data_IF_744141578343
#
_entry.id   IF_744141578343
#
_cell.length_a   1.000
_cell.length_b   1.000
_cell.length_c   1.000
_cell.angle_alpha   90.00
_cell.angle_beta   90.00
_cell.angle_gamma   90.00
#
_symmetry.space_group_name_H-M   'P 1'
#
loop_
_entity.id
_entity.type
_entity.pdbx_description
1 polymer ?
#
# COMPACT_ATOMS: atom_id res chain seq x y z
N UNK A 1 -0.94 -8.84 17.07
CA UNK A 1 0.78 -8.93 16.89
C UNK A 1 1.09 -7.44 17.60
N UNK A 2 1.77 -7.65 18.27
CA UNK A 2 2.97 -6.02 18.57
C UNK A 2 3.66 -5.51 17.66
N UNK A 3 3.58 -4.35 17.71
CA UNK A 3 4.19 -3.82 17.06
C UNK A 3 5.11 -2.38 17.26
N UNK A 4 5.75 -2.32 17.00
CA UNK A 4 7.18 -1.25 17.51
C UNK A 4 7.23 -0.47 15.81
N UNK A 5 7.07 0.89 15.78
CA UNK A 5 7.07 1.97 14.77
C UNK A 5 8.88 2.43 14.84
N UNK A 6 9.44 2.80 14.17
CA UNK A 6 10.92 3.33 14.47
C UNK A 6 10.33 4.65 13.12
N UNK A 7 10.93 5.84 13.19
CA UNK A 7 10.78 6.87 11.99
C UNK A 7 9.30 7.12 12.04
N UNK A 8 8.41 7.05 13.20
CA UNK A 8 6.83 7.49 12.40
C UNK A 8 6.31 8.28 12.12
N UNK A 9 6.92 9.52 12.31
CA UNK A 9 6.93 10.32 11.89
C UNK A 9 5.55 11.22 12.88
N UNK A 10 4.25 11.89 11.94
CA UNK A 10 2.68 11.53 12.82
C UNK A 10 2.23 10.65 12.88
N UNK A 11 2.52 9.64 12.79
CA UNK A 11 1.72 8.08 12.77
C UNK A 11 1.16 7.79 11.87
N UNK A 12 0.87 8.09 10.96
CA UNK A 12 0.26 7.62 9.73
C UNK A 12 0.09 6.16 9.50
N UNK A 13 1.48 5.36 9.18
CA UNK A 13 1.39 4.40 9.23
C UNK A 13 1.03 3.56 10.28
N UNK A 14 1.36 4.17 11.87
CA UNK A 14 0.85 3.31 12.98
C UNK A 14 -0.85 3.51 12.72
N UNK A 15 -1.15 4.38 12.46
CA UNK A 15 -2.67 4.61 12.38
C UNK A 15 -3.36 3.17 11.63
N UNK A 16 -2.96 3.16 10.27
CA UNK A 16 -3.18 1.97 9.51
C UNK A 16 -2.86 0.77 10.30
N UNK A 17 -1.69 0.34 10.55
CA UNK A 17 -1.42 -0.59 10.98
C UNK A 17 -2.24 -1.00 12.03
N UNK A 18 -2.84 0.10 13.32
CA UNK A 18 -4.00 0.15 14.55
C UNK A 18 -5.55 -0.23 13.84
N UNK A 19 -5.53 0.28 12.77
CA UNK A 19 -7.16 -0.13 11.83
C UNK A 19 -6.76 -1.48 11.52
N UNK A 20 -5.74 -1.88 10.93
CA UNK A 20 -5.69 -3.68 10.15
C UNK A 20 -5.66 -4.74 11.91
N UNK A 21 -5.54 -3.89 13.06
CA UNK A 21 -5.78 -4.69 14.14
C UNK A 21 -4.38 -5.30 14.69
N UNK A 22 -3.48 -4.35 14.64
CA UNK A 22 -1.92 -4.95 15.27
C UNK A 22 -2.44 -3.65 16.79
N UNK A 23 -1.00 -4.32 17.24
CA UNK A 23 -1.27 -3.39 18.74
C UNK A 23 0.25 -2.94 18.38
N UNK A 24 -0.07 -0.89 18.04
CA UNK A 24 1.32 -0.98 18.49
C UNK A 24 1.95 -0.12 19.48
N UNK A 25 3.07 -0.91 20.26
CA UNK A 25 3.12 -1.00 21.66
C UNK A 25 4.36 0.21 22.11
N UNK A 26 5.22 0.60 20.92
CA UNK A 26 5.81 1.63 20.85
C UNK A 26 6.09 2.29 19.79
N UNK A 27 5.95 3.77 19.97
CA UNK A 27 6.78 4.22 18.34
C UNK A 27 7.90 5.66 18.69
N UNK A 28 8.52 5.57 17.47
CA UNK A 28 9.80 6.44 17.33
C UNK A 28 10.40 7.61 16.75
N UNK A 29 10.43 8.69 16.79
CA UNK A 29 10.75 9.71 15.99
C UNK A 29 11.87 10.33 16.66
N UNK A 30 12.40 11.79 15.84
CA UNK A 30 13.22 12.29 16.43
C UNK A 30 12.93 13.75 16.69
N UNK A 31 11.62 14.15 15.64
CA UNK A 31 10.87 15.46 15.13
C UNK A 31 9.95 15.94 16.27
N UNK A 32 10.40 16.82 17.06
CA UNK A 32 9.35 17.26 18.48
C UNK A 32 7.74 17.06 18.35
N UNK A 33 7.44 18.15 16.98
CA UNK A 33 5.88 17.96 16.58
C UNK A 33 5.26 16.85 16.25
N UNK A 34 6.04 16.25 15.21
CA UNK A 34 5.77 15.06 14.90
C UNK A 34 5.38 13.84 16.10
N UNK A 35 6.04 14.05 16.98
CA UNK A 35 5.91 13.06 18.23
C UNK A 35 4.74 13.66 18.95
N UNK A 36 4.49 14.99 19.20
CA UNK A 36 3.19 15.95 19.85
C UNK A 36 1.90 15.49 19.24
N UNK A 37 2.01 15.57 17.61
CA UNK A 37 0.89 15.41 17.19
C UNK A 37 0.64 13.57 17.01
N UNK A 38 1.87 12.74 17.10
CA UNK A 38 1.74 11.22 17.06
C UNK A 38 0.91 11.12 18.36
N UNK A 39 1.24 11.47 19.90
CA UNK A 39 0.78 11.53 21.12
C UNK A 39 -0.29 12.09 21.02
N UNK A 40 -0.69 13.22 20.67
CA UNK A 40 -2.55 13.40 20.67
C UNK A 40 -3.42 12.59 20.04
N UNK A 41 -3.13 12.16 18.61
CA UNK A 41 -3.96 11.21 18.11
C UNK A 41 -4.06 9.69 18.24
N UNK A 42 -2.51 9.08 18.69
CA UNK A 42 -2.52 7.87 18.52
C UNK A 42 -2.28 7.31 19.98
N UNK A 43 -1.66 8.12 20.96
CA UNK A 43 -1.45 7.68 22.09
C UNK A 43 0.57 8.00 22.37
N UNK A 44 0.20 7.99 24.00
CA UNK A 44 1.50 8.04 24.45
C UNK A 44 2.69 7.12 24.34
N UNK A 45 2.26 6.23 24.16
CA UNK A 45 3.51 4.84 24.00
C UNK A 45 4.79 5.91 22.76
N UNK A 46 4.65 7.21 22.42
CA UNK A 46 5.33 7.80 21.15
C UNK A 46 6.60 7.50 22.31
N UNK A 47 7.64 8.04 21.28
CA UNK A 47 9.25 8.52 22.47
C UNK A 47 9.68 9.48 21.42
N UNK A 48 10.45 10.10 22.02
CA UNK A 48 11.47 11.42 20.92
C UNK A 48 12.69 11.00 21.20
N UNK A 49 13.06 10.07 20.10
CA UNK A 49 14.80 9.99 20.52
C UNK A 49 15.09 9.81 18.33
N UNK A 50 16.74 10.13 19.13
CA UNK A 50 17.42 9.95 17.87
C UNK A 50 17.84 8.32 17.44
N UNK A 51 16.74 8.30 16.51
CA UNK A 51 17.21 6.40 15.99
C UNK A 51 18.67 6.49 15.22
N UNK A 52 19.71 7.22 15.45
CA UNK A 52 20.85 7.21 15.31
C UNK A 52 21.80 6.59 16.15
N UNK A 53 21.64 6.58 17.23
CA UNK A 53 21.83 6.17 18.56
C UNK A 53 21.20 4.69 19.36
N UNK A 54 21.74 3.92 18.75
CA UNK A 54 21.42 2.45 18.80
C UNK A 54 21.20 2.05 19.98
N UNK A 55 22.33 2.44 20.51
CA UNK A 55 22.82 1.90 22.19
C UNK A 55 21.27 2.21 23.30
N UNK A 56 20.72 3.42 22.75
CA UNK A 56 20.15 3.67 23.61
C UNK A 56 18.42 3.01 23.29
N UNK A 57 18.47 2.74 22.18
CA UNK A 57 17.22 1.73 21.41
C UNK A 57 16.74 0.40 21.21
N UNK A 58 17.92 0.24 20.94
CA UNK A 58 17.92 -1.53 20.93
C UNK A 58 17.19 -2.25 21.96
N UNK A 59 17.97 -1.98 23.11
CA UNK A 59 17.69 -2.28 24.69
C UNK A 59 16.00 -2.14 25.11
N UNK A 60 15.07 -0.74 24.81
CA UNK A 60 13.92 -0.90 25.14
C UNK A 60 13.30 -1.59 23.98
N UNK A 61 13.71 -1.91 22.84
CA UNK A 61 12.70 -2.20 21.92
C UNK A 61 12.89 -4.19 22.24
N UNK A 62 14.15 -4.45 22.98
CA UNK A 62 13.94 -6.23 22.91
C UNK A 62 13.45 -6.15 23.83
N UNK A 63 13.33 -5.32 25.01
CA UNK A 63 12.47 -5.96 26.30
C UNK A 63 10.55 -5.73 25.75
N UNK A 64 10.28 -4.95 24.82
CA UNK A 64 9.13 -5.01 24.44
C UNK A 64 8.42 -6.13 23.32
N UNK A 65 9.65 -7.13 22.85
CA UNK A 65 9.26 -8.07 22.37
C UNK A 65 8.37 -7.96 21.11
N UNK A 66 8.57 -6.96 20.14
CA UNK A 66 7.63 -7.22 18.93
C UNK A 66 7.42 -8.29 18.04
N UNK A 67 6.32 -8.74 17.67
CA UNK A 67 6.36 -9.65 16.67
C UNK A 67 6.45 -8.95 14.75
N UNK A 68 6.65 -7.33 14.83
CA UNK A 68 6.66 -6.74 14.24
C UNK A 68 7.42 -5.24 14.27
N UNK A 69 8.71 -4.82 13.32
CA UNK A 69 8.62 -3.76 13.46
C UNK A 69 8.94 -3.02 12.31
N UNK A 70 7.85 -2.07 12.22
CA UNK A 70 7.61 -1.07 11.18
C UNK A 70 8.88 0.17 10.67
N UNK A 71 8.75 0.81 9.92
CA UNK A 71 9.27 2.15 9.71
C UNK A 71 9.55 2.57 8.01
N UNK A 72 9.59 3.66 8.22
CA UNK A 72 10.15 4.41 6.86
C UNK A 72 11.64 5.57 7.14
N UNK A 73 12.72 4.78 7.20
CA UNK A 73 14.05 5.64 7.28
C UNK A 73 14.31 6.84 6.16
N UNK A 74 14.64 7.77 6.89
CA UNK A 74 14.33 8.63 5.49
C UNK A 74 15.17 8.90 4.26
N UNK A 75 14.85 8.61 3.41
CA UNK A 75 15.94 8.74 1.58
C UNK A 75 16.01 10.10 1.07
N UNK A 76 16.97 11.06 1.86
CA UNK A 76 17.05 12.30 1.66
C UNK A 76 17.91 12.31 0.39
N UNK A 77 18.96 11.25 0.37
CA UNK A 77 20.35 11.27 -1.04
C UNK A 77 19.80 10.97 -1.97
N UNK A 78 17.88 10.70 -2.49
CA UNK A 78 17.42 10.24 -3.55
C UNK A 78 16.34 11.14 -4.11
N UNK A 79 16.02 12.14 -3.42
CA UNK A 79 14.71 13.12 -4.16
C UNK A 79 15.74 14.01 -5.42
N UNK A 80 14.67 13.54 -5.86
CA UNK A 80 14.23 13.97 -7.58
C UNK A 80 14.89 15.71 -7.68
N UNK A 81 14.86 16.10 -6.59
CA UNK A 81 15.09 18.19 -6.58
C UNK A 81 15.86 18.36 -5.33
N UNK A 82 16.68 17.13 -5.42
CA UNK A 82 18.19 17.64 -4.44
C UNK A 82 19.58 17.16 -4.41
N UNK A 83 20.60 17.71 -4.30
CA UNK A 83 22.07 17.15 -5.24
C UNK A 83 22.56 16.00 -4.53
N UNK A 84 22.91 15.40 -5.16
CA UNK A 84 23.46 13.83 -4.71
C UNK A 84 24.27 13.88 -3.98
N UNK A 85 24.47 13.84 -1.98
CA UNK A 85 26.15 13.77 -1.12
C UNK A 85 25.08 12.59 -0.49
N UNK A 86 25.61 11.42 -0.79
CA UNK A 86 25.48 10.33 0.11
C UNK A 86 26.23 10.84 1.27
N UNK A 87 25.97 10.21 2.53
CA UNK A 87 26.70 10.04 3.67
C UNK A 87 26.16 10.64 5.35
N UNK A 88 24.58 11.42 5.51
CA UNK A 88 24.41 10.93 6.72
C UNK A 88 22.95 10.43 6.37
N UNK A 89 22.14 10.54 5.79
CA UNK A 89 20.74 9.50 5.71
C UNK A 89 20.94 7.89 5.55
N UNK A 90 21.79 7.96 4.26
CA UNK A 90 22.42 6.42 4.11
C UNK A 90 22.58 5.54 5.33
N UNK A 91 22.92 6.55 6.59
CA UNK A 91 22.88 5.67 7.85
C UNK A 91 21.92 5.24 8.87
N UNK A 92 20.46 6.16 8.23
CA UNK A 92 19.26 5.91 9.14
C UNK A 92 18.68 4.13 8.42
N UNK A 93 18.85 3.97 7.32
CA UNK A 93 18.51 3.11 6.55
C UNK A 93 19.62 1.55 7.43
N UNK A 94 20.77 1.54 7.34
CA UNK A 94 21.62 0.91 8.07
C UNK A 94 21.02 0.53 9.41
N UNK A 95 20.84 1.75 10.36
CA UNK A 95 20.40 1.68 11.69
C UNK A 95 19.16 0.88 11.95
N UNK A 96 17.91 1.13 10.92
CA UNK A 96 16.93 0.44 11.01
C UNK A 96 16.82 -0.72 10.57
N UNK A 97 18.07 -1.25 9.79
CA UNK A 97 18.01 -3.06 9.28
C UNK A 97 19.09 -3.48 10.48
N UNK A 98 20.15 -2.60 11.58
CA UNK A 98 20.43 -3.03 12.72
C UNK A 98 19.68 -3.50 13.76
N UNK A 99 18.71 -2.57 13.89
CA UNK A 99 17.85 -2.69 14.63
C UNK A 99 17.14 -4.29 14.55
N UNK A 100 16.39 -4.11 13.73
CA UNK A 100 15.77 -5.63 12.97
C UNK A 100 16.45 -6.89 13.24
N UNK A 101 17.85 -6.45 12.65
CA UNK A 101 18.82 -7.58 12.92
C UNK A 101 18.93 -8.21 14.31
N UNK A 102 19.19 -7.01 15.33
CA UNK A 102 19.80 -7.51 16.51
C UNK A 102 18.35 -7.61 17.11
N UNK A 103 17.20 -6.70 17.76
CA UNK A 103 15.67 -7.21 17.86
C UNK A 103 15.05 -8.72 17.67
N UNK A 104 15.36 -9.06 16.26
CA UNK A 104 14.81 -10.30 15.51
C UNK A 104 13.72 -10.66 15.95
N UNK A 105 12.68 -9.10 15.49
CA UNK A 105 11.08 -9.44 15.28
C UNK A 105 10.71 -10.97 14.32
N UNK A 106 9.56 -11.13 14.67
CA UNK A 106 8.99 -12.52 13.17
C UNK A 106 9.13 -11.33 12.00
N UNK A 107 8.45 -10.41 11.91
CA UNK A 107 8.08 -9.17 10.54
C UNK A 107 8.69 -7.96 11.24
N UNK A 108 9.13 -7.92 9.22
CA UNK A 108 9.45 -6.53 9.42
C UNK A 108 8.65 -5.82 8.38
N UNK A 109 8.58 -4.34 8.12
CA UNK A 109 8.15 -3.41 7.16
C UNK A 109 9.07 -2.24 6.92
N UNK A 110 9.32 -2.18 5.93
CA UNK A 110 10.13 -0.84 4.92
C UNK A 110 9.50 -0.30 4.46
N UNK A 111 8.75 1.20 4.71
CA UNK A 111 8.71 1.95 3.37
C UNK A 111 10.16 3.10 3.08
N UNK A 112 10.35 3.27 1.54
CA UNK A 112 10.67 4.03 1.10
C UNK A 112 10.68 4.73 -0.19
N UNK A 113 10.89 5.57 -0.75
CA UNK A 113 11.21 5.96 -2.17
C UNK A 113 11.19 4.81 -2.96
N UNK A 114 11.02 4.87 -4.30
CA UNK A 114 10.74 3.73 -5.44
C UNK A 114 12.65 3.20 -5.62
N UNK A 115 13.45 4.40 -5.73
CA UNK A 115 14.65 5.00 -5.96
C UNK A 115 15.67 3.88 -4.85
N UNK A 116 15.44 3.85 -3.75
CA UNK A 116 16.17 3.54 -2.55
C UNK A 116 16.11 1.70 -2.91
N UNK A 117 15.51 1.26 -3.78
CA UNK A 117 16.19 -0.32 -4.42
C UNK A 117 17.69 -0.34 -4.67
N UNK A 118 17.69 0.73 -5.30
CA UNK A 118 19.05 1.17 -5.92
C UNK A 118 19.95 1.14 -5.26
N UNK A 119 19.90 1.91 -4.34
CA UNK A 119 20.52 2.41 -3.14
C UNK A 119 22.07 1.58 -2.74
N UNK A 120 22.96 1.84 -2.32
CA UNK A 120 24.16 0.91 -1.93
C UNK A 120 23.71 0.79 -0.45
N UNK A 121 23.09 1.37 0.12
CA UNK A 121 22.58 1.81 1.50
C UNK A 121 21.70 0.66 1.85
N UNK A 122 20.65 0.01 0.67
CA UNK A 122 19.47 -0.76 0.61
C UNK A 122 20.45 -2.47 0.53
N UNK A 123 21.41 -2.03 -0.88
CA UNK A 123 21.76 -3.50 -0.64
C UNK A 123 22.68 -3.80 0.55
N UNK A 124 23.46 -2.94 1.60
CA UNK A 124 23.61 -3.79 2.58
C UNK A 124 23.32 -4.03 3.93
N UNK A 125 22.01 -2.90 4.02
CA UNK A 125 20.82 -3.31 4.73
C UNK A 125 20.06 -4.38 4.76
N UNK A 126 20.10 -4.86 3.03
CA UNK A 126 19.28 -6.61 2.95
C UNK A 126 20.35 -7.26 2.92
N UNK A 127 21.33 -7.22 2.74
CA UNK A 127 22.77 -8.14 3.35
C UNK A 127 22.72 -8.89 4.65
N UNK A 128 22.42 -7.59 5.21
CA UNK A 128 22.47 -7.68 6.68
C UNK A 128 21.11 -8.86 7.60
N UNK A 129 19.55 -8.33 6.70
CA UNK A 129 18.48 -8.84 7.56
C UNK A 129 18.85 -10.06 6.54
N UNK A 130 19.34 -10.45 4.97
CA UNK A 130 19.11 -11.77 4.70
C UNK A 130 20.01 -12.60 5.90
N UNK A 131 21.16 -12.68 6.27
CA UNK A 131 21.92 -12.72 7.37
C UNK A 131 21.57 -13.52 8.58
N UNK A 132 20.96 -12.34 8.93
CA UNK A 132 19.85 -12.59 10.12
C UNK A 132 18.47 -13.40 9.79
N UNK A 133 18.61 -14.00 8.77
CA UNK A 133 17.28 -14.90 8.36
C UNK A 133 16.19 -14.59 7.71
N UNK A 134 16.28 -13.31 7.54
CA UNK A 134 14.75 -12.85 6.46
C UNK A 134 14.64 -12.99 5.59
N UNK A 135 13.45 -13.60 5.21
CA UNK A 135 13.09 -13.48 3.56
C UNK A 135 12.46 -12.40 3.18
N UNK A 136 12.76 -11.88 2.12
CA UNK A 136 12.33 -10.85 1.74
C UNK A 136 11.60 -10.29 0.41
N UNK A 137 10.73 -9.83 0.41
CA UNK A 137 9.59 -9.25 -0.39
C UNK A 137 9.49 -7.76 -0.82
N UNK A 138 10.31 -7.29 -2.14
CA UNK A 138 10.34 -6.13 -2.63
C UNK A 138 9.12 -5.23 -3.38
N UNK A 139 8.09 -4.75 -2.93
CA UNK A 139 7.32 -4.68 -3.38
C UNK A 139 6.65 -2.76 -3.83
N UNK A 140 6.54 -2.82 -4.90
CA UNK A 140 6.74 -1.56 -5.76
C UNK A 140 5.13 -1.14 -5.95
N UNK A 141 4.33 -0.25 -4.65
CA UNK A 141 3.11 -0.01 -5.12
C UNK A 141 3.04 1.34 -5.41
N UNK A 142 1.58 1.75 -6.10
CA UNK A 142 1.15 3.23 -6.10
C UNK A 142 -0.12 3.14 -5.03
N UNK A 143 0.45 3.73 -4.07
CA UNK A 143 -0.77 3.69 -3.06
C UNK A 143 -2.27 4.22 -3.24
N UNK A 144 -2.41 4.71 -4.95
CA UNK A 144 -3.97 5.25 -5.77
C UNK A 144 -4.44 3.36 -5.74
N UNK A 145 -3.64 2.63 -5.71
CA UNK A 145 -4.61 1.84 -6.04
C UNK A 145 -4.45 0.74 -4.69
N UNK A 146 -4.33 1.36 -3.30
CA UNK A 146 -4.17 1.02 -2.04
C UNK A 146 -5.39 1.73 -1.50
N UNK A 147 -6.36 2.46 -1.90
CA UNK A 147 -7.48 3.27 -1.22
C UNK A 147 -6.70 4.42 -0.84
N UNK A 148 -5.78 5.23 -1.36
CA UNK A 148 -5.66 6.95 -1.07
C UNK A 148 -5.72 6.94 -2.59
N UNK A 149 -6.17 8.21 -2.48
CA UNK A 149 -6.61 9.59 -3.66
C UNK A 149 -5.48 10.50 -3.89
N UNK A 150 -4.00 9.48 -3.84
CA UNK A 150 -2.79 10.13 -4.03
C UNK A 150 -1.63 9.20 -5.19
N UNK A 151 -1.46 9.46 -6.09
CA UNK A 151 -0.50 8.88 -7.21
C UNK A 151 0.98 9.06 -6.30
N UNK A 152 1.21 8.22 -5.45
CA UNK A 152 2.23 8.11 -4.53
C UNK A 152 2.80 6.19 -5.15
N UNK A 153 4.04 6.79 -5.35
CA UNK A 153 5.13 5.51 -5.82
C UNK A 153 5.52 5.01 -4.67
N UNK A 154 5.84 4.02 -3.67
CA UNK A 154 7.01 4.32 -2.79
C UNK A 154 7.49 2.33 -3.12
N UNK A 155 8.41 2.14 -2.60
CA UNK A 155 8.64 0.35 -2.11
C UNK A 155 8.63 0.08 -0.72
N UNK A 156 7.37 -0.66 -0.75
CA UNK A 156 7.59 -1.55 0.75
C UNK A 156 7.99 -2.82 0.74
N UNK A 157 9.13 -2.93 1.68
CA UNK A 157 10.21 -4.17 1.84
C UNK A 157 9.44 -4.65 3.29
N UNK A 158 8.99 -6.13 2.91
CA UNK A 158 8.14 -6.98 3.88
C UNK A 158 9.57 -7.84 4.28
N UNK A 159 9.35 -8.51 5.49
CA UNK A 159 10.33 -9.99 5.66
C UNK A 159 10.01 -9.92 7.03
N UNK A 160 10.06 -11.80 6.69
CA UNK A 160 9.64 -12.63 7.64
C UNK A 160 10.64 -13.68 8.10
N UNK A 161 11.12 -13.81 9.50
CA UNK A 161 12.29 -15.26 9.73
C UNK A 161 11.90 -15.93 9.16
N UNK A 162 12.54 -16.67 8.16
CA UNK A 162 12.43 -18.30 7.78
C UNK A 162 11.75 -18.19 6.59
N UNK A 163 10.80 -17.22 5.86
CA UNK A 163 10.58 -17.16 4.87
C UNK A 163 11.73 -17.21 3.54
N UNK A 164 10.94 -17.63 2.40
CA UNK A 164 11.99 -17.61 1.22
C UNK A 164 11.78 -15.54 0.78
N UNK A 165 12.84 -15.87 0.16
CA UNK A 165 12.43 -14.01 -1.25
C UNK A 165 11.20 -14.42 -2.06
N UNK A 166 10.17 -13.19 -1.77
CA UNK A 166 9.20 -13.20 -2.87
C UNK A 166 8.42 -13.53 -1.87
N UNK A 167 8.16 -13.97 -1.07
CA UNK A 167 7.19 -15.11 -0.43
C UNK A 167 5.45 -14.24 -0.37
N UNK A 168 5.58 -12.80 -0.60
CA UNK A 168 4.38 -11.78 0.04
C UNK A 168 3.95 -11.15 -1.37
N UNK A 169 5.15 -10.59 -2.56
CA UNK A 169 4.86 -9.79 -2.84
C UNK A 169 3.32 -9.91 -4.09
N UNK A 170 2.69 -11.75 -4.46
CA UNK A 170 2.02 -11.69 -4.95
C UNK A 170 0.45 -11.48 -4.24
N UNK A 171 0.46 -11.41 -2.91
CA UNK A 171 -0.38 -11.30 -1.86
C UNK A 171 -0.63 -9.90 -1.90
N UNK A 172 0.65 -8.49 -1.74
CA UNK A 172 0.59 -7.63 -1.86
C UNK A 172 -0.09 -7.27 -3.39
N UNK A 173 0.51 -7.52 -3.84
CA UNK A 173 -0.29 -7.15 -5.56
C UNK A 173 -1.91 -7.94 -5.91
N UNK A 174 -2.19 -8.78 -5.65
CA UNK A 174 -4.08 -8.93 -5.58
C UNK A 174 -4.29 -8.36 -4.80
N UNK A 175 -3.85 -7.79 -3.28
CA UNK A 175 -4.61 -6.58 -2.33
C UNK A 175 -4.76 -5.10 -3.68
N UNK A 176 -4.34 -4.97 -4.40
CA UNK A 176 -4.20 -3.99 -4.99
C UNK A 176 -5.62 -3.80 -5.75
N UNK A 177 -6.75 -2.66 -5.80
CA UNK A 177 -7.35 -2.45 -6.74
C UNK A 177 -7.19 -2.16 -8.14
N UNK A 178 -8.29 -2.47 -9.06
CA UNK A 178 -8.27 -2.71 -10.44
C UNK A 178 -8.39 -0.59 -11.38
N UNK A 179 -9.16 -0.07 -10.49
CA UNK A 179 -8.87 1.09 -10.87
C UNK A 179 -8.30 1.97 -9.35
N UNK A 180 -7.49 3.17 -10.06
CA UNK A 180 -6.95 4.08 -8.60
C UNK A 180 -8.02 4.84 -8.23
N UNK A 181 -7.58 4.91 -7.25
CA UNK A 181 -8.52 5.59 -5.98
C UNK A 181 -8.49 6.99 -6.66
N UNK A 182 -9.95 7.94 -6.65
CA UNK A 182 -9.47 9.19 -7.31
C UNK A 182 -9.85 9.99 -5.99
N UNK A 183 -9.30 11.50 -6.31
CA UNK A 183 -9.86 12.49 -5.61
C UNK A 183 -11.27 12.70 -5.49
N UNK A 184 -12.19 12.90 -6.28
CA UNK A 184 -13.52 12.81 -6.55
C UNK A 184 -13.97 11.51 -5.33
N UNK A 185 -13.80 10.42 -5.88
CA UNK A 185 -13.98 9.03 -5.21
C UNK A 185 -13.97 9.35 -3.08
N UNK A 186 -12.78 9.68 -3.20
CA UNK A 186 -12.59 9.65 -1.81
C UNK A 186 -13.43 10.42 -0.89
N UNK A 187 -13.97 11.51 -1.59
CA UNK A 187 -14.66 12.88 -1.07
C UNK A 187 -15.92 12.70 -1.15
N UNK A 188 -16.52 12.09 -2.07
CA UNK A 188 -18.26 11.56 -2.29
C UNK A 188 -18.55 9.68 -1.97
N UNK A 189 -17.44 9.37 -1.70
CA UNK A 189 -18.03 7.72 -1.23
C UNK A 189 -18.02 8.02 0.74
N UNK A 190 -17.34 9.07 1.06
CA UNK A 190 -17.21 9.22 2.76
C UNK A 190 -18.92 9.99 2.67
N UNK A 191 -19.41 10.31 1.58
CA UNK A 191 -20.85 10.94 2.29
C UNK A 191 -22.10 9.82 1.89
N UNK A 192 -22.43 8.83 2.61
CA UNK A 192 -23.52 8.06 2.45
C UNK A 192 -24.60 8.99 1.65
N UNK A 193 -24.93 10.31 2.13
CA UNK A 193 -26.02 11.40 1.87
C UNK A 193 -25.45 12.39 1.15
N UNK A 194 -25.66 12.98 0.13
CA UNK A 194 -25.32 14.46 -0.67
C UNK A 194 -25.97 15.26 0.65
N UNK A 195 -24.67 16.35 1.11
CA UNK A 195 -25.32 17.32 2.10
C UNK A 195 -26.66 18.23 1.81
N UNK A 196 -27.11 18.22 3.04
CA UNK A 196 -28.25 19.12 2.58
C UNK A 196 -27.97 20.04 4.23
N UNK A 197 -29.16 21.19 3.59
CA UNK A 197 -28.87 22.23 4.41
C UNK A 197 -28.97 22.37 6.50
N UNK A 198 -29.42 21.08 7.08
CA UNK A 198 -29.28 20.84 8.29
C UNK A 198 -28.06 19.67 8.97
N UNK A 199 -27.71 19.22 8.07
CA UNK A 199 -26.48 18.27 7.97
C UNK A 199 -24.97 18.89 8.49
N UNK A 200 -24.84 19.35 10.21
CA UNK A 200 -23.44 20.14 10.31
C UNK A 200 -22.43 19.08 10.26
N UNK A 201 -21.95 18.76 8.70
CA UNK A 201 -20.56 18.50 8.60
C UNK A 201 -20.10 19.84 7.85
N UNK A 202 -18.79 20.45 7.65
CA UNK A 202 -18.46 21.20 7.18
C UNK A 202 -18.24 21.18 5.54
N UNK A 203 -19.04 21.25 4.72
CA UNK A 203 -18.74 20.87 3.38
C UNK A 203 -18.15 21.62 2.55
N UNK A 204 -18.20 23.24 3.53
CA UNK A 204 -17.95 24.37 2.57
C UNK A 204 -16.46 24.61 1.61
N UNK A 205 -15.63 23.96 2.19
CA UNK A 205 -14.17 23.94 1.36
C UNK A 205 -13.90 22.73 0.80
N UNK A 206 -14.57 21.93 0.87
CA UNK A 206 -14.12 20.34 0.33
C UNK A 206 -15.17 20.49 -1.37
N UNK A 207 -16.32 20.76 -1.13
CA UNK A 207 -17.28 21.21 -2.08
C UNK A 207 -16.78 21.45 -3.19
N UNK A 208 -16.21 23.04 -2.65
CA UNK A 208 -15.82 24.12 -3.75
C UNK A 208 -14.94 23.49 -4.91
N UNK A 209 -13.77 22.39 -4.02
CA UNK A 209 -12.97 22.09 -4.74
C UNK A 209 -13.38 20.87 -5.50
N UNK A 210 -14.28 20.09 -5.32
CA UNK A 210 -15.03 18.91 -5.86
C UNK A 210 -15.93 19.40 -6.86
N UNK A 211 -16.60 19.95 -6.81
CA UNK A 211 -17.46 21.04 -7.48
C UNK A 211 -16.28 21.94 -8.94
N UNK A 212 -15.53 22.57 -8.61
CA UNK A 212 -14.64 22.82 -9.95
C UNK A 212 -14.28 21.89 -10.59
N UNK A 213 -14.23 20.64 -10.05
CA UNK A 213 -13.77 19.44 -10.94
C UNK A 213 -11.80 19.57 -11.58
N UNK A 214 -11.06 20.38 -10.44
CA UNK A 214 -9.83 20.54 -11.53
C UNK A 214 -9.16 21.32 -10.02
N UNK A 215 -7.98 20.80 -9.12
CA UNK A 215 -6.90 21.06 -8.70
C UNK A 215 -5.70 21.28 -8.81
N UNK A 216 -5.06 22.36 -8.51
CA UNK A 216 -3.96 22.82 -8.39
C UNK A 216 -2.79 21.65 -7.90
N UNK A 217 -1.90 21.40 -8.58
CA UNK A 217 -0.85 20.29 -8.14
C UNK A 217 0.53 21.00 -8.70
N UNK A 218 1.50 21.39 -7.13
CA UNK A 218 2.78 21.93 -7.75
C UNK A 218 3.25 21.02 -9.09
N UNK A 219 3.82 21.65 -10.14
CA UNK A 219 4.51 20.96 -11.01
C UNK A 219 6.00 20.36 -10.83
N UNK A 220 6.38 19.11 -10.93
CA UNK A 220 7.68 18.50 -10.59
C UNK A 220 8.49 19.26 -11.90
N UNK A 221 9.50 19.95 -12.27
CA UNK A 221 10.23 19.88 -13.18
C UNK A 221 8.89 20.35 -14.62
N UNK A 222 9.26 20.00 -15.98
CA UNK A 222 8.59 20.00 -16.91
C UNK A 222 6.99 19.55 -16.71
N UNK A 223 6.18 19.22 -15.60
CA UNK A 223 4.96 18.34 -15.18
C UNK A 223 3.63 19.18 -15.53
N UNK A 224 2.64 18.90 -15.55
CA UNK A 224 1.27 19.60 -15.89
C UNK A 224 1.03 20.00 -13.97
N UNK A 225 0.68 21.08 -14.19
CA UNK A 225 -0.16 22.42 -12.80
C UNK A 225 -1.41 21.58 -12.23
N UNK A 226 -2.22 21.43 -13.26
CA UNK A 226 -3.71 21.06 -13.18
C UNK A 226 -4.16 19.68 -13.10
N UNK A 227 -4.55 18.77 -11.95
CA UNK A 227 -5.33 17.48 -12.09
C UNK A 227 -6.90 17.88 -12.44
N UNK A 228 -7.73 16.85 -12.89
CA UNK A 228 -9.04 16.48 -12.75
C UNK A 228 -9.26 16.07 -11.25
N UNK A 229 -9.99 16.02 -10.79
CA UNK A 229 -10.35 15.20 -9.55
C UNK A 229 -11.15 14.13 -9.97
N UNK A 230 -11.00 13.84 -10.94
CA UNK A 230 -11.56 11.95 -11.18
C UNK A 230 -10.57 11.28 -11.63
N UNK A 231 -9.22 11.90 -11.21
CA UNK A 231 -8.14 11.40 -11.34
C UNK A 231 -7.07 11.43 -9.51
N UNK A 232 -6.39 10.44 -9.24
CA UNK A 232 -5.48 10.54 -7.80
C UNK A 232 -4.96 12.32 -8.01
N UNK A 233 -4.72 13.03 -7.20
CA UNK A 233 -3.86 13.80 -6.53
C UNK A 233 -2.18 13.14 -6.72
N UNK A 234 -1.71 14.82 -7.06
CA UNK A 234 -0.16 14.29 -7.27
C UNK A 234 0.15 14.01 -5.95
N UNK A 235 1.49 13.03 -5.97
CA UNK A 235 3.09 12.89 -4.46
C UNK A 235 1.91 14.53 -4.10
N UNK A 236 1.77 14.69 -2.68
CA UNK A 236 1.94 15.21 -1.65
C UNK A 236 3.63 15.78 -1.24
N UNK A 237 3.80 17.30 -1.44
CA UNK A 237 5.06 17.51 -1.14
C UNK A 237 4.84 18.88 0.32
N UNK A 238 5.91 19.28 0.99
CA UNK A 238 6.02 20.48 1.86
C UNK A 238 5.73 21.47 1.31
N UNK A 239 5.45 21.78 -0.09
CA UNK A 239 4.99 23.04 -0.84
C UNK A 239 3.69 22.69 -1.27
N UNK A 240 3.04 21.70 -1.33
CA UNK A 240 1.81 21.47 -1.93
C UNK A 240 0.68 22.05 -1.62
N UNK A 241 0.22 22.62 -0.52
CA UNK A 241 -0.60 23.89 -0.01
C UNK A 241 -0.27 25.30 -0.17
N UNK A 242 1.12 25.46 -0.72
CA UNK A 242 1.58 26.54 -1.41
C UNK A 242 0.50 27.12 -2.69
N UNK A 243 -0.39 28.03 -3.24
CA UNK A 243 -0.86 28.63 -4.33
C UNK A 243 0.50 28.51 -4.99
N UNK A 244 0.04 28.65 -6.40
CA UNK A 244 0.75 28.93 -7.49
C UNK A 244 1.55 31.00 -7.36
N UNK A 245 2.44 30.48 -7.22
CA UNK A 245 3.47 31.71 -7.04
C UNK A 245 3.63 32.43 -8.47
N UNK A 246 4.02 33.88 -8.30
CA UNK A 246 3.45 34.88 -9.16
C UNK A 246 4.20 34.35 -10.25
N UNK A 247 5.86 34.05 -10.17
CA UNK A 247 6.86 33.96 -10.95
C UNK A 247 6.57 32.18 -11.90
N UNK A 248 5.46 31.47 -10.83
CA UNK A 248 5.12 30.22 -11.67
C UNK A 248 4.36 30.93 -12.83
N UNK A 249 3.12 31.70 -11.95
CA UNK A 249 2.39 31.83 -13.25
C UNK A 249 2.72 32.90 -14.49
N UNK A 250 3.79 33.42 -14.22
CA UNK A 250 4.65 34.01 -15.23
C UNK A 250 4.81 33.49 -16.35
N UNK A 251 5.54 32.06 -15.91
CA UNK A 251 6.28 31.22 -16.51
C UNK A 251 5.30 30.06 -17.48
N UNK A 252 4.72 29.44 -16.37
CA UNK A 252 3.92 28.50 -16.75
C UNK A 252 3.20 28.15 -17.92
N UNK A 253 4.00 27.59 -19.14
CA UNK A 253 3.14 26.87 -20.46
C UNK A 253 2.48 25.76 -20.04
N UNK A 254 0.93 25.96 -20.83
CA UNK A 254 0.29 24.67 -20.76
C UNK A 254 0.98 23.53 -20.74
N UNK A 255 0.57 22.35 -20.37
CA UNK A 255 1.33 21.21 -20.24
C UNK A 255 0.27 20.06 -21.15
N UNK A 256 0.30 19.79 -22.26
CA UNK A 256 -0.97 18.98 -22.59
C UNK A 256 -1.96 18.27 -21.76
N UNK A 257 -1.70 17.43 -20.80
CA UNK A 257 -2.40 16.73 -19.84
C UNK A 257 -2.78 17.81 -18.51
N UNK A 258 -2.56 18.71 -18.46
CA UNK A 258 -3.76 19.38 -17.55
C UNK A 258 -4.66 19.44 -18.01
N UNK A 259 -5.63 19.12 -17.18
CA UNK A 259 -7.35 19.04 -17.03
C UNK A 259 -8.16 20.28 -17.48
N UNK A 260 -7.32 21.42 -17.22
CA UNK A 260 -7.96 22.97 -17.34
C UNK A 260 -6.96 24.17 -17.46
N UNK A 261 -7.09 24.89 -17.47
CA UNK A 261 -6.30 25.94 -17.04
C UNK A 261 -5.84 26.47 -15.88
N UNK A 262 -4.59 27.12 -15.37
CA UNK A 262 -4.48 27.16 -14.13
C UNK A 262 -4.81 27.88 -13.33
N UNK A 263 -5.68 28.90 -13.88
CA UNK A 263 -6.62 29.81 -13.13
C UNK A 263 -8.20 29.29 -12.84
N UNK A 264 -8.42 27.80 -13.67
CA UNK A 264 -9.91 27.56 -13.05
C UNK A 264 -9.48 26.55 -11.84
N UNK A 265 -8.17 26.45 -11.43
CA UNK A 265 -7.48 25.34 -10.68
C UNK A 265 -8.18 25.71 -9.18
N UNK A 266 -8.64 24.79 -8.37
CA UNK A 266 -8.90 24.72 -7.33
C UNK A 266 -7.61 24.58 -6.34
N UNK A 267 -7.30 25.29 -5.06
CA UNK A 267 -6.02 25.24 -4.28
C UNK A 267 -5.91 24.50 -3.18
N UNK A 268 -5.95 23.42 -3.43
CA UNK A 268 -5.98 21.96 -1.76
C UNK A 268 -4.82 23.12 -0.84
N UNK A 269 -6.04 23.23 0.55
CA UNK A 269 -5.56 23.56 1.59
C UNK A 269 -5.14 22.16 2.65
N UNK A 270 -4.48 22.79 4.04
CA UNK A 270 -3.79 21.73 4.94
C UNK A 270 -4.57 20.43 5.11
N UNK A 271 -5.40 21.32 5.59
CA UNK A 271 -6.64 19.67 6.31
C UNK A 271 -7.35 19.09 4.74
N UNK A 272 -7.17 19.33 3.74
CA UNK A 272 -7.86 18.86 2.61
C UNK A 272 -6.65 17.50 1.67
N UNK A 273 -5.65 18.36 2.12
CA UNK A 273 -4.30 17.10 1.70
C UNK A 273 -3.67 16.42 2.72
N UNK A 274 -4.45 16.85 3.67
CA UNK A 274 -4.33 15.92 5.17
C UNK A 274 -5.00 14.72 4.70
N UNK A 275 -6.38 14.86 4.22
CA UNK A 275 -7.39 14.04 4.23
C UNK A 275 -7.16 13.34 2.85
N UNK A 276 -6.56 13.81 1.73
CA UNK A 276 -5.68 13.21 0.49
C UNK A 276 -4.53 12.10 0.87
N UNK A 277 -4.09 12.49 1.66
CA UNK A 277 -2.93 11.29 2.36
C UNK A 277 -3.70 10.38 3.38
N UNK A 278 -4.49 9.97 3.70
CA UNK A 278 -5.51 9.21 4.09
C UNK A 278 -5.79 9.46 5.81
N UNK A 279 -5.82 10.78 6.61
CA UNK A 279 -5.82 11.05 7.94
C UNK A 279 -7.24 11.52 7.95
N UNK A 280 -7.79 10.69 9.01
CA UNK A 280 -8.96 11.35 9.84
C UNK A 280 -9.38 13.22 9.39
N UNK A 281 -10.31 13.34 9.60
CA UNK A 281 -10.57 14.89 9.66
C UNK A 281 -10.55 15.56 11.08
N UNK A 282 -10.45 14.76 12.18
CA UNK A 282 -10.47 14.75 13.70
C UNK A 282 -8.92 14.97 13.63
N UNK A 283 -7.94 14.56 12.95
CA UNK A 283 -6.86 14.95 12.99
C UNK A 283 -6.30 16.13 13.53
N UNK A 284 -5.25 16.23 14.77
CA UNK A 284 -4.95 17.32 15.04
C UNK A 284 -3.52 17.63 15.02
N UNK A 285 -3.26 18.56 14.30
CA UNK A 285 -1.99 19.00 13.76
C UNK A 285 -0.87 19.84 14.86
N UNK A 286 0.13 19.31 15.41
CA UNK A 286 0.60 19.75 16.90
C UNK A 286 1.96 20.75 16.12
N UNK A 287 1.81 21.96 15.29
CA UNK A 287 2.68 22.91 14.96
C UNK A 287 2.39 24.20 14.75
N UNK A 288 2.74 25.17 15.06
CA UNK A 288 2.81 26.54 15.04
C UNK A 288 3.22 27.18 13.22
N UNK A 289 3.82 26.19 12.90
CA UNK A 289 5.04 26.64 11.91
C UNK A 289 4.00 25.67 10.41
N UNK A 290 3.14 26.08 9.75
CA UNK A 290 2.39 25.52 8.61
C UNK A 290 3.04 24.55 7.84
N UNK A 291 4.41 25.14 7.26
CA UNK A 291 5.07 24.06 6.28
C UNK A 291 5.87 22.57 6.83
N UNK A 292 6.36 23.18 8.34
CA UNK A 292 6.29 21.93 9.27
C UNK A 292 5.43 21.26 9.15
N UNK A 293 4.16 21.26 9.61
CA UNK A 293 2.95 20.36 8.72
C UNK A 293 2.62 19.56 7.86
N UNK A 294 2.76 20.75 6.60
CA UNK A 294 2.74 20.03 5.18
C UNK A 294 3.78 19.17 5.41
N UNK A 295 5.10 19.00 6.05
CA UNK A 295 6.27 18.23 6.36
C UNK A 295 5.82 16.75 6.89
N UNK A 296 5.47 16.61 7.86
CA UNK A 296 4.41 15.98 8.47
C UNK A 296 3.57 15.03 7.56
N UNK A 297 2.93 15.65 7.01
CA UNK A 297 1.57 15.08 6.10
C UNK A 297 2.07 14.38 4.64
N UNK A 298 3.18 15.39 4.35
CA UNK A 298 3.95 14.51 2.60
C UNK A 298 4.73 13.49 3.27
N UNK A 299 5.96 13.37 4.30
CA UNK A 299 6.24 12.28 5.08
C UNK A 299 5.80 10.63 4.90
N UNK A 300 4.16 11.35 5.93
CA UNK A 300 3.59 10.22 6.44
C UNK A 300 3.42 8.90 5.10
N UNK A 301 3.15 8.05 5.63
CA UNK A 301 2.57 6.66 4.37
C UNK A 301 0.79 6.64 4.94
N UNK A 302 0.30 6.97 4.11
CA UNK A 302 -0.89 7.15 4.15
C UNK A 302 -1.55 5.68 4.81
N UNK A 303 -2.37 6.15 5.99
CA UNK A 303 -3.10 5.51 6.82
C UNK A 303 -3.80 4.28 5.99
N UNK A 304 -4.49 4.66 5.05
CA UNK A 304 -5.28 3.47 4.13
C UNK A 304 -4.62 2.75 3.47
N UNK A 305 -3.51 2.35 2.86
CA UNK A 305 -3.05 2.01 2.15
C UNK A 305 -1.51 0.91 3.66
N UNK A 306 -1.02 1.88 4.82
CA UNK A 306 -0.38 0.90 5.46
C UNK A 306 -1.93 0.09 6.31
N UNK A 307 -2.63 0.62 6.11
CA UNK A 307 -4.06 -0.42 6.87
C UNK A 307 -4.56 -1.95 5.60
N UNK A 308 -3.91 -1.99 4.30
CA UNK A 308 -4.18 -2.68 3.60
C UNK A 308 -3.43 -3.60 3.63
N UNK A 309 -2.00 -2.68 3.41
CA UNK A 309 -0.69 -4.20 3.56
C UNK A 309 -0.87 -4.30 5.08
N UNK A 310 -0.95 -3.60 6.00
CA UNK A 310 -1.46 -4.68 7.36
C UNK A 310 -2.09 -5.52 7.72
N UNK A 311 -3.37 -6.07 7.00
CA UNK A 311 -4.08 -7.14 6.70
C UNK A 311 -3.56 -8.19 5.84
N UNK A 312 -3.18 -7.48 4.79
CA UNK A 312 -2.74 -8.46 4.16
C UNK A 312 -1.70 -9.29 4.59
N UNK A 313 -0.38 -8.73 5.66
CA UNK A 313 0.60 -9.59 6.77
C UNK A 313 -0.05 -10.10 7.72
N UNK A 314 -1.32 -9.89 8.01
CA UNK A 314 -2.13 -10.85 9.30
C UNK A 314 -2.83 -11.72 8.74
N UNK A 315 -3.51 -11.79 7.87
CA UNK A 315 -3.97 -12.99 6.99
C UNK A 315 -2.43 -13.48 6.49
N UNK A 316 -1.79 -13.38 6.36
CA UNK A 316 -0.64 -14.48 6.03
C UNK A 316 -0.08 -14.92 7.03
N UNK A 317 -0.11 -14.05 8.52
CA UNK A 317 0.40 -14.46 9.79
C UNK A 317 -0.34 -15.72 10.34
N UNK A 318 -1.30 -15.76 9.97
CA UNK A 318 -2.88 -16.71 10.70
C UNK A 318 -3.12 -17.56 9.40
N UNK A 319 -2.06 -17.80 8.31
CA UNK A 319 -2.76 -18.90 6.49
C UNK A 319 -3.54 -18.67 6.01
N UNK A 320 -4.72 -17.47 6.58
CA UNK A 320 -5.44 -17.42 5.68
C UNK A 320 -5.47 -17.16 4.17
N UNK A 321 -4.37 -16.50 4.14
CA UNK A 321 -3.91 -16.72 2.67
C UNK A 321 -2.46 -16.92 2.55
N UNK A 322 -2.74 -17.91 1.31
CA UNK A 322 -1.22 -18.75 1.02
C UNK A 322 -1.21 -18.81 -0.10
N UNK A 323 0.34 -18.63 -0.64
CA UNK A 323 0.61 -18.65 -2.08
C UNK A 323 -0.12 -19.73 -3.00
N UNK A 324 -0.65 -19.42 -4.21
CA UNK A 324 -1.61 -19.71 -4.77
C UNK A 324 -0.65 -20.82 -5.53
N UNK A 325 -1.19 -22.59 -6.08
CA UNK A 325 -0.41 -23.69 -6.61
C UNK A 325 -0.88 -23.63 -7.78
N UNK A 326 0.23 -23.03 -8.80
CA UNK A 326 0.10 -22.52 -10.34
C UNK A 326 -0.25 -23.91 -10.87
N UNK A 327 -1.20 -23.33 -11.68
CA UNK A 327 -1.84 -24.36 -12.53
C UNK A 327 -1.21 -25.12 -13.60
N UNK A 328 0.02 -24.67 -14.17
CA UNK A 328 0.89 -25.08 -14.66
C UNK A 328 1.27 -26.64 -14.15
N UNK A 329 1.11 -26.42 -12.60
CA UNK A 329 2.07 -27.50 -11.34
C UNK A 329 1.43 -28.81 -12.02
N UNK A 330 0.01 -28.24 -12.39
CA UNK A 330 -0.54 -29.89 -13.25
C UNK A 330 -0.66 -30.25 -14.12
N UNK A 331 -0.42 -29.70 -14.98
CA UNK A 331 0.24 -29.58 -16.18
C UNK A 331 1.72 -30.33 -16.08
N UNK A 332 2.69 -29.94 -15.54
CA UNK A 332 3.90 -30.23 -15.41
C UNK A 332 3.84 -32.28 -14.67
N UNK A 333 3.28 -32.55 -13.79
CA UNK A 333 3.35 -33.27 -13.25
C UNK A 333 2.45 -34.32 -14.21
N UNK A 334 1.61 -34.02 -15.22
CA UNK A 334 1.10 -34.99 -16.45
C UNK A 334 2.24 -35.45 -17.45
N UNK A 335 2.71 -33.95 -17.81
CA UNK A 335 3.15 -34.07 -19.05
C UNK A 335 4.83 -34.63 -18.97
N UNK A 336 5.39 -33.94 -17.88
CA UNK A 336 6.78 -33.83 -17.36
C UNK A 336 6.80 -35.30 -16.53
N UNK A 337 6.13 -35.97 -16.05
CA UNK A 337 6.36 -37.24 -15.12
C UNK A 337 5.92 -38.78 -15.12
N UNK A 338 4.75 -38.79 -16.11
CA UNK A 338 3.99 -39.77 -16.68
C UNK A 338 2.97 -40.07 -15.63
N UNK A 339 2.65 -39.26 -15.10
CA UNK A 339 1.43 -39.16 -13.85
C UNK A 339 -0.04 -39.58 -14.26
N UNK A 340 -0.81 -40.72 -14.02
CA UNK A 340 -1.89 -40.26 -14.37
C UNK A 340 -2.77 -38.93 -13.63
N UNK A 341 -3.94 -38.59 -14.20
CA UNK A 341 -4.58 -37.59 -14.12
C UNK A 341 -5.02 -37.55 -12.19
N UNK A 342 -5.60 -38.70 -11.71
CA UNK A 342 -6.04 -39.62 -10.76
C UNK A 342 -5.01 -39.14 -9.39
N UNK A 343 -3.82 -39.85 -9.93
CA UNK A 343 -2.32 -39.22 -9.23
C UNK A 343 -1.91 -37.76 -9.17
N UNK A 344 -1.72 -36.82 -9.82
CA UNK A 344 -1.79 -35.03 -10.30
C UNK A 344 -2.61 -34.54 -9.20
N UNK A 345 -4.20 -35.00 -9.31
CA UNK A 345 -4.97 -34.11 -8.23
C UNK A 345 -4.87 -34.77 -6.68
N UNK A 346 -4.37 -36.03 -6.26
CA UNK A 346 -4.03 -36.10 -5.13
C UNK A 346 -2.71 -35.58 -4.76
N UNK A 347 -1.64 -35.57 -5.38
CA UNK A 347 -0.41 -34.51 -4.86
C UNK A 347 -0.66 -33.60 -5.29
N UNK A 348 -1.48 -32.72 -5.57
CA UNK A 348 -2.32 -30.84 -5.33
C UNK A 348 -2.87 -30.96 -3.80
N UNK A 349 -3.70 -32.02 -4.29
CA UNK A 349 -4.49 -32.12 -2.81
C UNK A 349 -3.15 -32.38 -1.34
N UNK A 350 -2.63 -32.98 -1.41
CA UNK A 350 -1.45 -33.01 -0.39
C UNK A 350 -1.09 -31.97 -0.14
N UNK A 351 -0.15 -31.22 -1.12
CA UNK A 351 0.11 -30.09 -1.27
C UNK A 351 -0.37 -28.75 -0.51
N UNK A 352 -1.97 -28.64 -0.82
CA UNK A 352 -2.55 -28.07 -0.03
C UNK A 352 -2.59 -28.20 1.56
N UNK A 353 -2.95 -29.60 1.97
CA UNK A 353 -2.40 -29.58 2.90
C UNK A 353 -1.83 -29.63 3.75
N UNK A 354 -0.25 -30.09 3.19
CA UNK A 354 1.32 -29.46 3.72
C UNK A 354 1.31 -28.34 4.20
N UNK A 355 0.80 -27.17 3.00
CA UNK A 355 0.88 -26.08 3.18
C UNK A 355 -0.36 -25.55 3.93
N UNK A 356 -1.43 -25.93 4.34
CA UNK A 356 -2.28 -25.27 5.05
C UNK A 356 -1.90 -25.92 6.56
N UNK A 357 -0.68 -27.15 6.89
CA UNK A 357 -0.21 -27.07 7.85
C UNK A 357 0.88 -25.99 8.37
N UNK A 358 1.27 -25.60 7.41
CA UNK A 358 2.72 -24.74 7.01
C UNK A 358 2.52 -23.14 7.53
N UNK A 359 0.43 -22.85 7.47
CA UNK A 359 0.19 -21.78 7.71
C UNK A 359 0.54 -20.78 6.57
N UNK A 360 0.57 -21.49 5.21
CA UNK A 360 0.98 -20.78 3.73
C UNK A 360 2.64 -20.31 4.07
N UNK A 361 3.33 -20.25 4.88
CA UNK A 361 4.50 -20.18 4.64
C UNK A 361 5.16 -21.26 3.74
N UNK A 362 6.28 -20.37 2.89
CA UNK A 362 7.27 -20.68 2.06
C UNK A 362 8.84 -21.25 2.51
N UNK A 363 9.64 -21.32 2.02
CA UNK A 363 11.06 -21.83 2.75
C UNK A 363 11.88 -21.76 1.24
N UNK A 364 13.46 -21.37 1.65
CA UNK A 364 14.10 -21.12 0.71
C UNK A 364 14.57 -22.49 0.16
N UNK A 365 14.68 -23.40 0.64
CA UNK A 365 15.25 -24.93 0.41
C UNK A 365 14.05 -25.91 0.89
N UNK A 366 13.99 -27.28 0.35
CA UNK A 366 13.04 -28.35 0.59
C UNK A 366 13.46 -28.72 2.09
N UNK A 367 14.43 -28.79 2.01
CA UNK A 367 15.07 -29.37 3.86
C UNK A 367 14.81 -28.39 4.38
N UNK A 368 14.41 -27.37 4.74
CA UNK A 368 13.71 -26.42 5.73
C UNK A 368 11.93 -26.37 5.44
N UNK A 369 11.72 -26.91 4.38
CA UNK A 369 10.13 -26.98 4.59
C UNK A 369 9.77 -28.17 4.67
N UNK A 370 10.34 -29.17 4.52
CA UNK A 370 10.39 -30.49 5.27
C UNK A 370 9.88 -30.68 7.14
N UNK A 371 11.49 -30.03 7.23
CA UNK A 371 11.59 -29.69 8.77
C UNK A 371 10.40 -29.03 9.34
N UNK A 372 9.87 -27.91 8.77
CA UNK A 372 9.03 -26.94 8.99
C UNK A 372 7.87 -28.08 8.93
N UNK A 373 7.44 -28.40 8.36
CA UNK A 373 6.37 -29.67 8.37
C UNK A 373 6.26 -30.33 9.00
N UNK A 374 7.29 -30.97 9.72
CA UNK A 374 7.52 -32.60 10.19
C UNK A 374 7.35 -31.44 11.79
N UNK A 375 7.49 -30.42 12.31
CA UNK A 375 7.71 -29.57 13.60
C UNK A 375 6.23 -29.45 13.47
N UNK A 376 5.35 -28.89 12.63
CA UNK A 376 3.83 -28.42 12.70
C UNK A 376 2.89 -29.44 13.71
N UNK A 377 2.09 -28.63 13.93
CA UNK A 377 0.94 -29.42 14.57
C UNK A 377 0.51 -30.23 14.04
N UNK A 378 0.20 -31.54 14.79
CA UNK A 378 -0.73 -32.28 14.58
C UNK A 378 -0.12 -33.31 13.32
N UNK A 379 1.20 -32.97 12.98
CA UNK A 379 2.09 -34.11 11.94
C UNK A 379 2.09 -34.90 12.64
N UNK A 380 2.61 -34.99 14.01
CA UNK A 380 3.28 -36.44 14.59
C UNK A 380 1.83 -37.54 14.62
N UNK A 381 0.74 -36.95 14.80
CA UNK A 381 -0.49 -37.56 14.80
C UNK A 381 -1.13 -37.96 13.62
N UNK A 382 -0.30 -37.96 12.63
CA UNK A 382 -0.89 -38.55 10.71
C UNK A 382 -0.40 -40.30 10.64
N UNK A 383 -0.91 -40.88 9.82
CA UNK A 383 -0.43 -42.26 9.70
C UNK A 383 0.74 -41.86 8.98
N UNK A 384 1.87 -42.82 9.02
CA UNK A 384 2.80 -43.08 8.27
C UNK A 384 2.55 -42.51 6.73
N UNK A 385 1.41 -43.50 6.09
CA UNK A 385 1.26 -43.20 4.35
C UNK A 385 1.05 -41.29 4.41
N UNK A 386 0.21 -41.07 5.34
CA UNK A 386 -0.09 -39.65 5.19
C UNK A 386 1.07 -38.51 5.37
N UNK A 387 1.94 -38.90 6.27
CA UNK A 387 3.68 -38.06 6.20
C UNK A 387 4.17 -38.39 5.05
N UNK A 388 4.47 -39.45 4.57
CA UNK A 388 4.91 -39.38 3.24
C UNK A 388 4.72 -38.71 2.05
N UNK A 389 3.19 -38.70 1.87
CA UNK A 389 2.41 -38.43 0.91
C UNK A 389 2.43 -37.09 0.87
N UNK A 390 2.51 -35.85 2.12
CA UNK A 390 2.72 -34.52 2.36
C UNK A 390 4.07 -33.95 2.09
N UNK A 391 5.06 -34.96 2.49
CA UNK A 391 6.68 -34.61 2.20
C UNK A 391 6.89 -34.60 0.69
N UNK A 392 6.34 -36.20 -0.09
CA UNK A 392 6.52 -36.10 -1.56
C UNK A 392 5.52 -35.03 -2.51
N UNK A 393 4.76 -34.39 -1.65
CA UNK A 393 4.06 -33.86 -2.79
C UNK A 393 4.68 -32.18 -2.51
N UNK A 394 5.35 -31.71 -1.63
CA UNK A 394 6.15 -30.68 -1.32
C UNK A 394 7.35 -30.64 -1.94
N UNK A 395 8.59 -31.91 -2.37
CA UNK A 395 9.15 -32.40 -3.05
C UNK A 395 9.08 -32.29 -4.52
N UNK A 396 7.38 -32.57 -4.88
CA UNK A 396 7.22 -32.27 -6.61
C UNK A 396 7.10 -31.14 -6.57
N UNK A 397 6.03 -30.44 -5.60
CA UNK A 397 5.99 -28.81 -6.23
C UNK A 397 7.63 -28.05 -6.24
N UNK A 398 8.78 -28.55 -5.21
CA UNK A 398 9.92 -28.19 -5.48
C UNK A 398 10.36 -28.22 -6.64
N UNK A 399 10.58 -29.76 -6.97
CA UNK A 399 11.21 -30.47 -8.62
C UNK A 399 10.68 -29.26 -9.60
N UNK A 400 9.31 -28.89 -9.32
CA UNK A 400 8.33 -28.34 -10.58
C UNK A 400 9.18 -27.06 -10.31
N UNK A 401 9.12 -25.77 -9.67
CA UNK A 401 9.99 -24.43 -9.48
C UNK A 401 11.68 -24.73 -10.06
N UNK A 402 12.10 -25.90 -9.50
CA UNK A 402 13.71 -25.55 -9.88
C UNK A 402 13.46 -26.23 -11.74
N UNK A 403 12.61 -26.97 -12.41
CA UNK A 403 12.54 -26.93 -13.67
C UNK A 403 12.26 -25.65 -14.53
N UNK A 404 11.45 -25.00 -13.80
CA UNK A 404 10.63 -23.48 -14.41
C UNK A 404 12.01 -22.73 -14.39
N UNK A 405 12.76 -22.68 -12.66
CA UNK A 405 13.75 -22.02 -13.16
C UNK A 405 15.28 -22.13 -14.13
N UNK A 406 15.41 -23.59 -13.92
CA UNK A 406 16.42 -23.74 -14.76
C UNK A 406 16.30 -23.87 -16.44
N UNK A 407 14.72 -23.94 -16.67
CA UNK A 407 14.84 -23.09 -18.41
C UNK A 407 15.08 -21.91 -18.62
N UNK A 408 15.01 -20.83 -17.76
CA UNK A 408 15.27 -19.66 -17.58
C UNK A 408 16.01 -19.06 -16.98
N UNK A 409 17.24 -18.80 -18.25
CA UNK A 409 18.32 -18.34 -17.13
C UNK A 409 18.37 -16.49 -17.36
N UNK A 410 17.93 -15.62 -16.42
CA UNK A 410 17.79 -14.02 -16.48
C UNK A 410 16.65 -13.84 -15.42
N UNK A 411 17.41 -12.51 -14.45
CA UNK A 411 16.62 -13.00 -13.40
C UNK A 411 15.15 -11.61 -13.46
N UNK A 412 14.75 -12.11 -11.96
CA UNK A 412 13.46 -11.04 -12.07
C UNK A 412 13.61 -9.79 -12.64
N UNK A 413 13.83 -8.87 -13.72
CA UNK A 413 13.40 -7.79 -14.19
C UNK A 413 12.39 -7.87 -14.62
N UNK A 414 11.18 -7.15 -14.68
CA UNK A 414 9.88 -7.19 -15.05
C UNK A 414 8.71 -7.29 -13.96
N UNK A 415 9.07 -5.99 -13.46
CA UNK A 415 7.57 -5.39 -13.02
C UNK A 415 6.62 -5.24 -13.82
N UNK A 416 5.20 -5.72 -14.00
CA UNK A 416 4.72 -5.94 -15.15
C UNK A 416 4.05 -4.45 -15.09
N UNK A 417 4.81 -3.40 -15.93
CA UNK A 417 4.48 -2.59 -16.77
C UNK A 417 3.05 -2.70 -17.39
N UNK A 418 1.44 -2.34 -16.27
CA UNK A 418 0.35 -2.65 -16.70
C UNK A 418 0.32 -1.52 -17.68
N UNK A 419 -0.35 -1.97 -18.63
CA UNK A 419 -0.35 -1.37 -20.15
C UNK A 419 -1.62 -0.34 -19.59
N UNK A 420 -0.82 1.38 -20.06
CA UNK A 420 -1.97 2.23 -19.95
C UNK A 420 -3.65 2.16 -20.44
N UNK A 421 -4.38 2.33 -19.43
CA UNK A 421 -5.72 1.94 -19.82
C UNK A 421 -5.58 2.54 -20.90
N UNK A 422 -6.43 2.00 -22.21
CA UNK A 422 -6.72 3.18 -23.00
C UNK A 422 -7.52 4.63 -22.51
N UNK A 423 -6.98 5.95 -23.00
CA UNK A 423 -8.25 6.45 -22.84
C UNK A 423 -9.26 6.27 -23.10
N UNK A 424 -10.55 6.33 -21.47
CA UNK A 424 -11.50 6.42 -21.78
C UNK A 424 -12.24 7.36 -22.66
N UNK A 425 -13.47 6.77 -23.92
CA UNK A 425 -13.55 7.84 -24.71
C UNK A 425 -14.86 8.21 -24.25
N UNK A 426 -14.80 9.60 -23.51
CA UNK A 426 -16.01 10.11 -23.01
C UNK A 426 -17.26 10.11 -23.79
N UNK A 427 -17.06 9.89 -25.13
CA UNK A 427 -18.51 9.77 -26.25
C UNK A 427 -18.89 8.57 -26.17
N UNK A 428 -17.80 7.53 -26.30
CA UNK A 428 -18.72 5.61 -25.72
C UNK A 428 -19.70 5.60 -24.20
N UNK A 429 -19.30 6.48 -23.97
CA UNK A 429 -19.86 6.37 -21.65
C UNK A 429 -21.35 6.86 -22.23
N UNK A 430 -21.23 8.05 -23.29
CA UNK A 430 -22.57 9.10 -23.12
C UNK A 430 -23.33 8.28 -23.89
N UNK A 431 -23.28 7.37 -25.18
CA UNK A 431 -24.09 6.90 -25.91
C UNK A 431 -24.95 5.57 -25.47
N UNK A 432 -25.13 5.64 -24.28
CA UNK A 432 -25.84 4.31 -23.52
C UNK A 432 -26.92 5.83 -22.06
N UNK A 433 -26.96 6.49 -22.69
CA UNK A 433 -27.42 7.66 -21.55
C UNK A 433 -28.81 8.46 -22.37
N UNK A 434 -28.85 8.27 -23.89
CA UNK A 434 -29.34 9.40 -24.91
C UNK A 434 -30.99 8.43 -25.31
N UNK A 435 -30.84 6.95 -24.86
CA UNK A 435 -31.90 6.54 -25.72
C UNK A 435 -33.17 5.98 -24.77
N UNK A 436 -33.50 6.33 -23.97
CA UNK A 436 -34.72 6.42 -22.50
C UNK A 436 -35.37 7.73 -22.81
N UNK A 437 -34.96 9.01 -23.39
CA UNK A 437 -35.88 10.20 -23.37
C UNK A 437 -36.73 10.52 -24.33
N UNK A 438 -36.83 9.99 -25.76
CA UNK A 438 -37.72 10.06 -26.69
C UNK A 438 -38.76 8.86 -27.51
N UNK A 439 -39.42 8.78 -26.47
CA UNK A 439 -40.64 7.60 -27.37
C UNK A 439 -41.65 7.36 -25.94
N UNK A 440 -42.61 8.39 -26.05
CA UNK A 440 -43.83 8.80 -25.69
C UNK A 440 -44.45 9.87 -25.71
N UNK A 441 -44.37 10.58 -27.10
CA UNK A 441 -45.26 11.24 -27.91
C UNK A 441 -45.32 11.51 -29.26
N UNK A 442 -46.97 11.26 -29.21
CA UNK A 442 -48.04 11.18 -30.56
C UNK A 442 -48.58 9.43 -30.42
N UNK A 443 -49.20 9.56 -30.32
CA UNK A 443 -50.77 9.96 -29.96
C UNK A 443 -51.85 9.01 -30.14
N UNK A 444 -52.82 9.20 -29.37
CA UNK A 444 -54.05 9.10 -29.79
C UNK A 444 -55.34 9.65 -29.01
N UNK A 445 -55.51 11.01 -30.07
CA UNK A 445 -56.95 11.45 -29.43
C UNK A 445 -58.11 10.92 -29.66
N UNK A 446 -58.70 10.33 -28.37
CA UNK A 446 -60.21 9.93 -28.48
C UNK A 446 -61.24 10.65 -27.46
N UNK A 447 -62.16 11.72 -27.49
CA UNK A 447 -62.89 11.96 -26.62
C UNK A 447 -63.54 11.20 -25.66
N UNK A 448 -63.73 11.84 -24.52
CA UNK A 448 -64.58 11.53 -23.95
C UNK A 448 -64.86 12.46 -22.35
N UNK A 449 -65.64 12.77 -22.23
CA UNK A 449 -66.53 14.23 -21.39
C UNK A 449 -66.25 13.12 -20.04
N UNK A 450 -66.19 13.86 -18.95
CA UNK A 450 -67.04 14.04 -17.94
C UNK A 450 -66.14 14.68 -16.40
N UNK A 451 -66.64 16.44 -16.25
CA UNK A 451 -66.64 16.81 -14.87
C UNK A 451 -66.57 15.80 -13.94
N UNK A 452 -65.80 16.29 -12.57
CA UNK A 452 -66.38 16.88 -11.26
C UNK A 452 -65.31 17.53 -10.26
N UNK A 453 -65.54 18.14 -9.92
CA UNK A 453 -65.32 19.37 -8.77
C UNK A 453 -64.06 19.50 -8.04
N UNK A 454 -64.35 21.05 -8.16
CA UNK A 454 -63.37 21.89 -7.14
C UNK A 454 -64.54 21.84 -5.81
N UNK A 455 -63.38 22.13 -5.13
CA UNK A 455 -63.48 23.05 -3.83
C UNK A 455 -63.20 22.11 -2.37
N UNK A 456 -62.09 22.33 -1.54
CA UNK A 456 -62.00 24.02 -1.26
C UNK A 456 -60.38 24.02 -0.68
#
# INVERSE_FOLDING_TARGET
MKVVELFCGAGGMSLGLKRAGFDVVAAYDSMPDAVETYRTNIGDHVHQRDLSDLLSIIPDIVDLKPDLIAGGPPCQDFSVAGQRVEGKNARLTLAYAITVAAVRPEWFIMENVVQAARSQSWAEARAMLKRAGYGISECRVDFSYYNTPEARRRLIVIGRLGERDGFIEGAIEDAATDIPKTVRHAFTQAMGEMPTAENQWRPEYNLDIIAKGHIYTRPLRAGRAVRSVDEPYATITRTSGEPPSAALKAKYEAHPNDSAPLEDAAIGHQKFLSRIQGFPEDWTWCSKNKRRIMVMIANAVPPTAAEIIGKVILDRQTGKISPKTEERFMQWLVRGNQRSRATARNIKSSLGRARYMLFGRTFENEALEIAALESASGFEALSNGTKSELRQALRHYRAFENARNGNNPEPAQGGVERRRPRPIDLKELMQGVTSSWHQSEQGDASDDVMDFHVTR
#
